data_IF_620883367993
#
_entry.id   IF_620883367993
#
_cell.length_a   1.000
_cell.length_b   1.000
_cell.length_c   1.000
_cell.angle_alpha   90.00
_cell.angle_beta   90.00
_cell.angle_gamma   90.00
#
_symmetry.space_group_name_H-M   'P 1'
#
loop_
_entity.id
_entity.type
_entity.pdbx_description
1 polymer ?
#
# COMPACT_ATOMS: atom_id res chain seq x y z
N UNK A 1 -7.56 17.96 8.94
CA UNK A 1 -6.03 17.72 8.74
C UNK A 1 -6.28 17.00 7.57
N UNK A 2 -4.36 16.82 6.87
CA UNK A 2 -4.05 16.08 5.82
C UNK A 2 -3.85 15.19 6.60
N UNK A 3 -4.25 13.86 6.02
CA UNK A 3 -3.44 12.56 5.74
C UNK A 3 -2.66 12.47 5.27
N UNK A 4 -1.49 11.95 5.50
CA UNK A 4 -0.03 11.32 4.53
C UNK A 4 -0.94 9.89 4.05
N UNK A 5 -1.24 9.79 2.88
CA UNK A 5 -1.28 8.53 2.03
C UNK A 5 -0.24 7.90 1.79
N UNK A 6 0.30 6.80 1.49
CA UNK A 6 1.46 5.98 1.17
C UNK A 6 0.85 5.16 -0.54
N UNK A 7 1.27 5.35 -1.67
CA UNK A 7 1.04 4.85 -2.36
C UNK A 7 2.20 3.94 -3.02
N UNK A 8 1.86 2.48 -2.75
CA UNK A 8 3.06 1.34 -3.56
C UNK A 8 2.21 1.06 -5.40
N UNK A 9 3.27 0.89 -5.89
CA UNK A 9 2.82 0.69 -7.07
C UNK A 9 3.44 -0.40 -6.91
N UNK A 10 2.68 -2.03 -7.83
CA UNK A 10 3.18 -3.35 -7.69
C UNK A 10 2.31 -4.19 -9.01
N UNK A 11 3.02 -4.91 -9.41
CA UNK A 11 2.36 -6.05 -9.47
C UNK A 11 0.67 -6.63 -9.01
N UNK A 12 0.12 -7.30 -9.45
CA UNK A 12 -1.44 -8.09 -9.13
C UNK A 12 -0.97 -9.25 -8.12
N UNK A 13 0.08 -10.00 -8.63
CA UNK A 13 0.55 -10.90 -7.55
C UNK A 13 1.23 -10.40 -6.23
N UNK A 14 1.75 -9.44 -6.19
CA UNK A 14 2.02 -8.87 -4.59
C UNK A 14 0.81 -8.38 -4.02
N UNK A 15 -0.19 -8.29 -4.60
CA UNK A 15 -1.45 -7.78 -3.62
C UNK A 15 -1.52 -8.62 -2.68
N UNK A 16 -1.19 -10.28 -2.84
CA UNK A 16 -1.23 -11.47 -1.75
C UNK A 16 -0.65 -10.98 -0.48
N UNK A 17 0.94 -10.77 -1.05
CA UNK A 17 1.84 -10.06 0.33
C UNK A 17 1.48 -9.33 0.97
N UNK A 18 0.38 -8.37 0.48
CA UNK A 18 0.06 -7.22 1.28
C UNK A 18 -0.92 -7.21 2.07
N UNK A 19 -1.25 -8.64 2.01
CA UNK A 19 -2.85 -9.32 2.48
C UNK A 19 -2.14 -10.06 4.02
N UNK A 20 -0.87 -10.47 3.24
CA UNK A 20 -0.23 -12.24 4.08
C UNK A 20 0.11 -10.91 5.38
N UNK A 21 0.98 -9.77 5.44
CA UNK A 21 1.41 -8.38 6.14
C UNK A 21 0.10 -8.26 6.92
N UNK A 22 -0.54 -8.58 6.99
CA UNK A 22 -2.07 -7.84 7.66
C UNK A 22 -2.14 -9.39 8.82
N UNK A 23 -1.06 -9.39 9.95
CA UNK A 23 -1.17 -9.89 10.65
C UNK A 23 -2.94 -10.10 11.42
N UNK A 24 -3.19 -11.58 11.33
CA UNK A 24 -4.58 -11.90 11.78
C UNK A 24 -5.16 -11.23 13.38
N UNK A 25 -5.31 -10.51 12.97
CA UNK A 25 -6.43 -9.57 14.71
C UNK A 25 -6.13 -8.19 15.22
N UNK A 26 -4.35 -7.89 14.27
CA UNK A 26 -4.14 -6.45 14.06
C UNK A 26 -4.17 -5.63 12.66
N UNK A 27 -5.08 -4.80 12.91
CA UNK A 27 -5.49 -3.95 11.36
C UNK A 27 -4.84 -2.64 11.46
N UNK A 28 -4.15 -1.92 11.13
CA UNK A 28 -3.22 -0.66 12.19
C UNK A 28 -3.54 0.32 11.16
N UNK A 29 -4.04 0.40 10.13
CA UNK A 29 -4.87 0.74 8.71
C UNK A 29 -5.96 0.18 7.97
N UNK A 30 -6.40 0.99 7.53
CA UNK A 30 -7.62 1.18 6.11
C UNK A 30 -6.49 0.70 4.79
N UNK A 31 -6.90 -0.15 4.19
CA UNK A 31 -5.81 -0.42 2.63
C UNK A 31 -7.02 -0.85 1.82
N UNK A 32 -6.32 0.40 0.66
CA UNK A 32 -7.17 0.75 -0.44
C UNK A 32 -6.70 -0.01 -1.68
N UNK A 33 -7.40 -0.60 -2.49
CA UNK A 33 -6.47 -1.59 -3.56
C UNK A 33 -7.08 -0.71 -4.22
N UNK A 34 -6.39 0.04 -5.79
CA UNK A 34 -6.75 0.52 -6.41
C UNK A 34 -6.19 -0.16 -7.99
N UNK A 35 -6.68 0.26 -9.43
CA UNK A 35 -6.00 -0.07 -10.56
C UNK A 35 -4.68 0.97 -10.89
N UNK A 36 -3.58 0.49 -11.22
CA UNK A 36 -2.76 1.57 -11.85
C UNK A 36 -2.92 2.09 -12.63
N UNK A 37 -2.99 3.35 -13.23
CA UNK A 37 -3.18 4.02 -14.69
C UNK A 37 -2.17 3.27 -15.78
N UNK A 38 -0.79 2.54 -15.20
CA UNK A 38 0.32 1.37 -15.93
C UNK A 38 -0.52 0.58 -15.91
N UNK A 39 -0.78 -0.17 -17.71
CA UNK A 39 -0.96 -1.73 -17.30
C UNK A 39 0.07 -2.66 -16.63
N UNK A 40 -0.74 -3.49 -16.18
CA UNK A 40 -0.73 -4.53 -15.33
C UNK A 40 0.14 -4.06 -13.58
N UNK A 41 -0.11 -3.11 -13.71
CA UNK A 41 0.33 -2.33 -12.19
C UNK A 41 -1.39 -2.09 -11.56
N UNK A 42 -0.86 -2.56 -10.02
CA UNK A 42 -1.95 -1.94 -8.88
C UNK A 42 -0.93 -0.67 -8.07
N UNK A 43 -2.27 0.03 -7.29
CA UNK A 43 -1.68 0.97 -6.66
C UNK A 43 -2.45 0.65 -5.22
N UNK A 44 -2.14 0.32 -4.32
CA UNK A 44 -2.10 0.20 -2.97
C UNK A 44 -1.71 1.27 -2.00
N UNK A 45 -2.90 1.60 -1.40
CA UNK A 45 -2.95 3.13 -0.57
C UNK A 45 -3.31 2.63 1.07
N UNK A 46 -2.49 3.21 1.68
CA UNK A 46 -2.51 3.06 3.25
C UNK A 46 -2.07 4.42 3.80
N UNK A 47 -2.41 4.35 5.38
CA UNK A 47 -1.93 6.02 5.96
C UNK A 47 -0.91 5.44 7.04
N UNK A 48 -0.78 3.85 7.08
CA UNK A 48 0.98 4.09 7.86
C UNK A 48 2.14 3.51 7.40
N UNK A 49 3.10 3.96 7.83
CA UNK A 49 3.95 4.44 7.35
C UNK A 49 5.30 2.89 7.65
N UNK A 50 5.49 2.24 8.63
CA UNK A 50 5.69 1.01 9.36
C UNK A 50 5.01 -0.23 8.39
N UNK A 51 4.09 -0.50 8.20
CA UNK A 51 3.45 -1.30 7.15
C UNK A 51 3.72 -1.09 6.11
N UNK A 52 3.80 0.13 5.19
CA UNK A 52 4.26 0.64 3.53
C UNK A 52 5.89 0.38 3.99
N UNK A 53 7.11 0.19 4.74
CA UNK A 53 8.15 0.01 4.87
C UNK A 53 8.52 -1.56 4.45
N UNK A 54 7.55 -2.59 5.34
CA UNK A 54 7.77 -4.12 4.95
C UNK A 54 7.17 -4.37 3.98
N UNK A 55 6.37 -3.72 3.72
CA UNK A 55 5.67 -4.07 2.41
C UNK A 55 6.70 -3.70 1.15
N UNK A 56 7.06 -2.46 1.13
CA UNK A 56 8.50 -2.35 0.37
C UNK A 56 9.34 -3.07 0.27
N UNK A 57 10.22 -3.47 1.19
CA UNK A 57 10.96 -4.56 1.90
C UNK A 57 10.83 -5.79 1.63
N UNK A 58 9.47 -6.29 1.34
CA UNK A 58 9.20 -7.73 1.15
C UNK A 58 8.76 -7.62 -0.40
N UNK A 59 8.48 -6.72 -1.22
CA UNK A 59 7.94 -6.63 -2.61
C UNK A 59 9.07 -5.90 -3.58
N UNK A 60 9.67 -4.68 -2.82
CA UNK A 60 10.68 -4.04 -3.81
C UNK A 60 9.89 -3.08 -4.45
N UNK A 61 8.71 -2.75 -3.74
CA UNK A 61 8.05 -2.05 -4.83
C UNK A 61 8.45 -0.26 -4.79
N UNK A 62 7.94 0.22 -5.87
CA UNK A 62 7.90 1.98 -5.65
C UNK A 62 6.74 2.28 -4.74
N UNK A 63 7.74 3.18 -4.21
CA UNK A 63 6.58 4.23 -3.07
C UNK A 63 6.61 5.12 -3.76
N UNK A 64 5.50 5.45 -3.92
CA UNK A 64 4.85 7.39 -4.47
C UNK A 64 4.46 7.68 -2.15
N UNK A 65 4.43 9.06 -2.48
CA UNK A 65 3.99 9.55 -1.10
C UNK A 65 2.55 10.71 -1.80
N UNK A 66 1.24 10.75 -0.81
CA UNK A 66 0.48 11.54 -2.04
C UNK A 66 -0.48 11.94 -0.27
N UNK A 67 -0.45 13.50 -0.03
CA UNK A 67 -1.08 13.73 0.90
C UNK A 67 -2.79 14.24 0.57
N UNK A 68 -3.43 13.57 1.31
CA UNK A 68 -5.04 13.50 0.82
C UNK A 68 -5.47 14.22 2.06
N UNK A 69 -6.44 15.07 1.78
CA UNK A 69 -7.58 15.92 2.54
C UNK A 69 -8.67 14.69 3.26
N UNK A 70 -8.58 14.91 4.33
CA UNK A 70 -9.86 14.09 5.13
C UNK A 70 -11.11 14.50 5.19
#
# INVERSE_FOLDING_TARGET
MMKKIYQLGMEPQYAAHVLLLWNEGEYPCDICVRRAKTAGLIIIELDNLELANKIVTATRCKVACRYAKG
#
